data_IF_489065932376
#
_entry.id   IF_489065932376
#
_cell.length_a   1.000
_cell.length_b   1.000
_cell.length_c   1.000
_cell.angle_alpha   90.00
_cell.angle_beta   90.00
_cell.angle_gamma   90.00
#
_symmetry.space_group_name_H-M   'P 1'
#
loop_
_entity.id
_entity.type
_entity.pdbx_description
1 polymer ?
#
# COMPACT_ATOMS: atom_id res chain seq x y z
N UNK A 1 -7.93 1.68 -10.75
CA UNK A 1 -8.85 2.17 -10.18
C UNK A 1 -9.41 0.71 -8.81
N UNK A 2 -9.02 -0.48 -9.08
CA UNK A 2 -9.05 -1.63 -8.02
C UNK A 2 -8.22 -1.44 -6.81
N UNK A 3 -7.40 -1.62 -6.69
CA UNK A 3 -6.38 -1.16 -5.60
C UNK A 3 -6.63 -0.12 -4.72
N UNK A 4 -7.20 0.68 -4.97
CA UNK A 4 -7.67 1.77 -4.03
C UNK A 4 -8.49 1.81 -3.58
N UNK A 5 -10.12 1.12 -4.53
CA UNK A 5 -11.07 0.56 -3.66
C UNK A 5 -10.87 -0.43 -2.52
N UNK A 6 -10.04 -1.59 -2.60
CA UNK A 6 -9.26 -2.38 -1.72
C UNK A 6 -8.52 -1.80 -0.70
N UNK A 7 -8.07 -0.77 -0.88
CA UNK A 7 -7.18 -0.12 0.56
C UNK A 7 -7.79 0.68 1.15
N UNK A 8 -9.11 1.25 0.54
CA UNK A 8 -10.31 2.08 1.79
C UNK A 8 -11.37 1.26 2.25
N UNK A 9 -11.32 0.01 1.80
CA UNK A 9 -12.04 -1.16 2.29
C UNK A 9 -11.33 -1.66 3.54
N UNK A 10 -9.91 -2.40 3.09
CA UNK A 10 -9.52 -2.80 4.21
C UNK A 10 -9.47 -1.23 5.71
N UNK A 11 -9.18 -0.23 5.18
CA UNK A 11 -9.01 1.10 5.88
C UNK A 11 -10.19 1.40 6.77
N UNK A 12 -11.33 0.96 6.05
CA UNK A 12 -12.52 1.48 6.58
C UNK A 12 -12.95 0.24 7.76
N UNK A 13 -12.19 -0.61 8.07
CA UNK A 13 -12.31 -1.36 9.08
C UNK A 13 -11.13 -1.28 10.21
N UNK A 14 -10.69 0.07 10.06
CA UNK A 14 -9.83 0.49 11.13
C UNK A 14 -9.04 -0.31 11.93
N UNK A 15 -8.09 -1.46 11.08
CA UNK A 15 -7.40 -2.80 11.45
C UNK A 15 -5.81 -1.98 11.83
N UNK A 16 -5.01 -2.51 12.98
CA UNK A 16 -4.20 -2.22 13.48
C UNK A 16 -2.99 -2.36 12.84
N UNK A 17 -3.39 -3.53 11.80
CA UNK A 17 -2.16 -3.90 10.68
C UNK A 17 -2.48 -3.86 9.26
N UNK A 18 -2.06 -3.64 8.74
CA UNK A 18 -2.58 -3.90 6.65
C UNK A 18 -1.28 -4.37 6.35
N UNK A 19 -1.90 -5.54 6.11
CA UNK A 19 -1.05 -6.64 4.72
C UNK A 19 -1.45 -6.55 3.41
N UNK A 20 0.14 -6.13 2.35
CA UNK A 20 -0.29 -6.46 1.26
C UNK A 20 0.62 -7.06 0.42
N UNK A 21 -0.42 -7.93 -0.27
CA UNK A 21 0.74 -9.19 -1.34
C UNK A 21 0.95 -8.22 -2.63
N UNK A 22 2.15 -8.26 -2.94
CA UNK A 22 2.39 -7.76 -4.08
C UNK A 22 1.70 -6.14 -4.32
N UNK A 23 1.48 -5.56 -3.93
CA UNK A 23 1.04 -4.86 -4.03
C UNK A 23 1.45 -3.36 -5.32
N UNK A 24 2.53 -3.55 -5.71
CA UNK A 24 3.54 -2.95 -6.90
C UNK A 24 3.84 -3.96 -8.12
N UNK A 25 2.92 -4.89 -8.14
CA UNK A 25 3.35 -6.29 -9.52
C UNK A 25 2.98 -5.58 -10.53
N UNK A 26 3.64 -5.81 -11.75
CA UNK A 26 2.99 -5.05 -12.80
C UNK A 26 2.96 -3.50 -13.03
N UNK A 27 3.57 -2.61 -12.48
CA UNK A 27 4.44 -1.46 -12.43
C UNK A 27 5.59 -1.21 -13.37
N UNK A 28 5.64 -0.30 -14.16
CA UNK A 28 7.33 0.39 -14.05
C UNK A 28 7.89 0.76 -13.47
N UNK A 29 9.33 0.55 -13.19
CA UNK A 29 10.13 0.57 -12.25
C UNK A 29 9.92 2.16 -11.57
N UNK A 30 9.69 3.13 -12.39
CA UNK A 30 9.84 4.17 -12.06
C UNK A 30 8.22 4.35 -11.07
N UNK A 31 7.37 3.99 -11.65
CA UNK A 31 5.82 4.59 -11.22
C UNK A 31 6.01 3.47 -9.59
N UNK A 32 6.63 2.08 -9.31
CA UNK A 32 6.85 1.42 -8.52
C UNK A 32 7.67 2.00 -7.40
N UNK A 33 8.67 2.73 -7.78
CA UNK A 33 9.54 3.75 -6.43
C UNK A 33 8.51 5.15 -6.02
N UNK A 34 7.68 5.35 -7.22
CA UNK A 34 6.54 6.45 -6.95
C UNK A 34 5.55 6.21 -5.60
N UNK A 35 5.14 4.89 -6.12
CA UNK A 35 4.07 4.12 -5.21
C UNK A 35 4.89 3.96 -4.07
N UNK A 36 5.52 3.80 -3.84
CA UNK A 36 6.40 3.21 -2.02
C UNK A 36 6.35 4.43 -1.72
N UNK A 37 7.06 5.70 -2.55
CA UNK A 37 6.76 6.92 -1.50
C UNK A 37 5.65 7.54 -1.55
N UNK A 38 4.61 7.12 -2.11
CA UNK A 38 3.23 7.97 -1.51
C UNK A 38 2.75 7.03 -0.60
N UNK A 39 2.83 5.74 -0.50
CA UNK A 39 2.60 4.76 0.55
C UNK A 39 3.17 5.01 1.80
N UNK A 40 4.65 5.21 1.49
CA UNK A 40 5.30 5.77 3.01
C UNK A 40 4.58 7.14 3.32
N UNK A 41 4.14 8.26 2.77
CA UNK A 41 3.70 9.50 3.38
C UNK A 41 1.99 8.91 3.89
N UNK A 42 1.71 7.82 3.04
CA UNK A 42 0.33 7.87 3.69
C UNK A 42 -0.18 7.04 5.15
N UNK A 43 1.34 5.81 5.21
CA UNK A 43 1.50 5.77 6.51
C UNK A 43 2.07 6.48 7.32
N UNK A 44 2.35 7.40 7.23
CA UNK A 44 3.00 8.49 8.41
C UNK A 44 1.67 9.58 9.12
N UNK A 45 0.68 9.58 7.76
CA UNK A 45 -0.64 10.57 7.96
C UNK A 45 -1.58 9.54 9.08
N UNK A 46 -1.95 8.51 8.67
CA UNK A 46 -2.70 7.14 8.70
C UNK A 46 -2.03 6.53 10.33
N UNK A 47 -0.96 6.77 10.75
CA UNK A 47 0.02 5.48 11.47
C UNK A 47 -0.41 4.49 11.51
N UNK A 48 -0.54 3.81 10.91
CA UNK A 48 -0.70 2.13 11.03
C UNK A 48 0.58 1.06 10.57
N UNK A 49 0.17 0.13 11.41
CA UNK A 49 0.89 -0.78 11.03
C UNK A 49 1.18 -1.18 9.00
N UNK A 50 2.36 -0.77 8.41
CA UNK A 50 1.81 -1.95 7.06
C UNK A 50 2.82 -2.78 6.61
N UNK A 51 2.23 -4.15 6.19
CA UNK A 51 3.12 -4.78 6.40
C UNK A 51 3.14 -5.37 4.84
N UNK A 52 3.91 -5.17 3.98
CA UNK A 52 3.95 -6.01 2.26
C UNK A 52 5.21 -6.72 1.89
N UNK A 53 4.55 -7.57 1.28
CA UNK A 53 5.20 -8.97 0.42
C UNK A 53 5.63 -7.86 -1.09
N UNK A 54 6.96 -8.47 -1.29
CA UNK A 54 7.72 -8.20 -2.69
C UNK A 54 8.47 -9.16 -3.04
N UNK A 55 8.52 -9.71 -4.70
CA UNK A 55 9.56 -9.72 -5.33
C UNK A 55 10.74 -8.66 -5.55
N UNK A 56 11.75 -9.20 -5.48
CA UNK A 56 13.14 -8.69 -5.75
C UNK A 56 12.80 -7.72 -7.40
#
# INVERSE_FOLDING_TARGET
MQQRVGLARALAMDPSILLMDEPFSGLDPLIRRQMRTELSTLQQEIQKTIIFITTI
#
